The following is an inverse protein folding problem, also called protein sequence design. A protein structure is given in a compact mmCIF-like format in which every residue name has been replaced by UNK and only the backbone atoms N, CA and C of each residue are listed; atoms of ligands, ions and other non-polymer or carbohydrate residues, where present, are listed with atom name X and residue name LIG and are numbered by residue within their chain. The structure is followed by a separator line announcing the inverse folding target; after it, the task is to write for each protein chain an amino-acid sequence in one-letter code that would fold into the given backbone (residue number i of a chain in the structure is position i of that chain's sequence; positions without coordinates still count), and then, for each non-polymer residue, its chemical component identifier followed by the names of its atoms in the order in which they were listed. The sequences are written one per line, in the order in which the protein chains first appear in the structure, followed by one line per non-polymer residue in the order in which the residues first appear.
data_IF_059388661448
#
_entry.id   IF_059388661448
#
_cell.length_a   1.000
_cell.length_b   1.000
_cell.length_c   1.000
_cell.angle_alpha   90.00
_cell.angle_beta   90.00
_cell.angle_gamma   90.00
#
_symmetry.space_group_name_H-M   'P 1'
#
loop_
_entity.id
_entity.type
_entity.pdbx_description
1 polymer ?
#
# COMPACT_ATOMS: atom_id res chain seq x y z
N UNK A 1 5.18 -3.59 -2.66
CA UNK A 1 5.78 -4.45 -1.12
C UNK A 1 4.54 -4.43 -0.40
N UNK A 2 4.72 -6.50 0.02
CA UNK A 2 3.74 -7.22 0.90
C UNK A 2 4.30 -6.95 2.53
N UNK A 3 3.72 -6.39 3.16
CA UNK A 3 3.84 -6.53 4.70
C UNK A 3 3.55 -7.53 5.06
N UNK A 4 4.56 -8.75 5.74
CA UNK A 4 4.20 -10.08 6.42
C UNK A 4 4.50 -10.08 7.72
N UNK A 5 4.11 -10.98 8.04
CA UNK A 5 3.67 -11.28 9.68
C UNK A 5 4.08 -12.89 9.86
N UNK A 6 3.04 -13.92 9.26
CA UNK A 6 3.38 -15.17 9.13
C UNK A 6 3.73 -15.83 8.14
N UNK A 7 3.23 -14.92 6.90
CA UNK A 7 3.69 -15.33 5.98
C UNK A 7 2.81 -14.86 4.52
N UNK A 8 2.92 -15.13 3.44
CA UNK A 8 1.76 -14.93 1.96
C UNK A 8 1.33 -16.13 1.66
N UNK A 9 -0.26 -15.77 2.01
CA UNK A 9 -1.39 -16.60 0.95
C UNK A 9 -1.01 -16.95 -0.39
N UNK A 10 -0.57 -18.66 -0.57
CA UNK A 10 -0.43 -18.73 -1.95
C UNK A 10 -1.16 -18.20 -2.82
N UNK A 11 -2.29 -18.08 -3.37
CA UNK A 11 -3.13 -17.22 -4.05
C UNK A 11 -2.66 -15.94 -4.19
N UNK A 12 -2.20 -15.55 -3.25
CA UNK A 12 -1.62 -13.76 -3.45
C UNK A 12 -0.18 -14.18 -4.58
N UNK A 13 0.51 -15.23 -3.90
CA UNK A 13 1.68 -15.86 -4.51
C UNK A 13 1.20 -15.83 -6.09
N UNK A 14 0.37 -17.07 -6.15
CA UNK A 14 -0.04 -16.76 -7.84
C UNK A 14 -0.63 -15.75 -8.11
N UNK A 15 -1.25 -14.67 -7.97
CA UNK A 15 -1.71 -13.39 -8.35
C UNK A 15 -0.56 -12.69 -8.78
N UNK A 16 0.56 -12.97 -7.92
CA UNK A 16 1.87 -12.00 -8.12
C UNK A 16 2.81 -12.87 -9.51
N UNK A 17 2.52 -13.77 -9.84
CA UNK A 17 3.42 -14.65 -10.77
C UNK A 17 2.17 -14.31 -11.92
N UNK A 18 0.86 -14.68 -12.06
CA UNK A 18 -0.01 -14.19 -13.52
C UNK A 18 0.56 -13.01 -13.60
N UNK A 19 0.46 -11.76 -12.80
CA UNK A 19 0.87 -10.26 -13.24
C UNK A 19 2.16 -10.26 -13.86
N UNK A 20 3.24 -11.41 -13.51
CA UNK A 20 4.36 -11.41 -14.18
C UNK A 20 4.47 -12.11 -15.44
N UNK A 21 3.64 -13.21 -15.62
CA UNK A 21 3.24 -13.68 -16.94
C UNK A 21 2.80 -12.99 -18.07
N UNK A 22 1.80 -11.99 -17.15
CA UNK A 22 1.07 -11.26 -18.11
C UNK A 22 2.04 -10.44 -18.42
N UNK A 23 3.29 -9.91 -18.41
CA UNK A 23 4.06 -9.12 -19.07
C UNK A 23 4.01 -7.65 -18.02
N UNK A 24 3.73 -7.63 -16.70
CA UNK A 24 4.11 -6.75 -16.10
C UNK A 24 5.11 -6.50 -15.56
N UNK A 25 5.55 -5.40 -15.27
CA UNK A 25 6.78 -5.15 -14.86
C UNK A 25 7.30 -4.33 -13.90
N UNK A 26 7.43 -4.66 -12.23
CA UNK A 26 7.66 -4.51 -10.86
C UNK A 26 8.66 -5.13 -10.88
N UNK A 27 8.65 -4.49 -9.48
CA UNK A 27 9.80 -5.18 -8.69
C UNK A 27 9.15 -5.55 -6.91
N UNK A 28 8.96 -7.01 -6.96
CA UNK A 28 8.07 -7.35 -6.11
C UNK A 28 8.91 -7.29 -4.06
N UNK A 29 9.00 -7.22 -3.45
CA UNK A 29 9.80 -6.52 -2.10
C UNK A 29 8.68 -6.86 -1.05
N UNK A 30 8.86 -8.33 -1.04
CA UNK A 30 8.08 -9.26 0.18
C UNK A 30 8.85 -9.03 1.33
N UNK A 31 8.00 -8.52 2.47
CA UNK A 31 8.34 -8.20 3.67
C UNK A 31 9.62 -7.42 4.04
N UNK A 32 10.08 -7.34 5.43
CA UNK A 32 11.20 -6.51 5.71
C UNK A 32 11.71 -7.46 6.50
N UNK A 33 13.08 -7.95 5.68
CA UNK A 33 14.36 -8.66 6.30
C UNK A 33 13.91 -10.08 7.03
N UNK A 34 13.13 -10.90 6.71
CA UNK A 34 12.44 -12.26 7.18
C UNK A 34 12.27 -12.36 8.53
N UNK A 35 11.71 -11.17 9.36
CA UNK A 35 11.34 -11.28 10.98
C UNK A 35 9.51 -10.63 10.73
N UNK A 36 8.60 -11.05 10.53
CA UNK A 36 7.61 -10.33 10.57
C UNK A 36 7.08 -9.30 11.78
N UNK A 37 6.59 -8.52 11.35
CA UNK A 37 6.07 -6.92 12.08
C UNK A 37 4.87 -7.25 12.50
N UNK A 38 4.85 -7.36 13.20
CA UNK A 38 3.48 -7.28 14.06
C UNK A 38 2.44 -5.60 13.68
N UNK A 39 3.69 -4.61 13.82
CA UNK A 39 2.76 -3.83 13.74
C UNK A 39 2.60 -3.21 12.39
N UNK A 40 1.66 -3.56 11.62
CA UNK A 40 1.56 -3.54 10.12
C UNK A 40 1.92 -2.08 9.90
N UNK A 41 1.00 -0.96 10.04
CA UNK A 41 1.68 0.28 10.75
C UNK A 41 3.08 0.62 10.80
N UNK A 42 3.64 0.39 11.53
CA UNK A 42 5.19 0.78 10.93
C UNK A 42 5.90 0.00 10.03
N UNK A 43 5.54 -1.09 9.84
CA UNK A 43 6.37 -1.86 8.54
C UNK A 43 5.84 -1.21 7.55
N UNK A 44 4.84 -0.79 6.87
CA UNK A 44 4.51 0.33 5.91
C UNK A 44 5.04 1.79 5.78
N UNK A 45 4.97 2.47 7.07
CA UNK A 45 6.03 3.20 7.31
C UNK A 45 7.45 3.23 7.15
N UNK A 46 7.77 2.05 7.40
CA UNK A 46 9.56 2.09 6.94
C UNK A 46 9.73 1.91 5.78
N UNK A 47 8.90 0.89 5.17
CA UNK A 47 8.64 0.43 3.61
C UNK A 47 8.44 1.80 2.69
N UNK A 48 7.87 2.75 2.74
CA UNK A 48 6.98 3.61 2.34
C UNK A 48 8.63 4.90 2.30
N UNK A 49 9.27 4.68 3.63
CA UNK A 49 10.18 5.63 4.36
C UNK A 49 11.43 5.50 3.07
N UNK A 50 11.69 4.47 3.18
CA UNK A 50 12.92 3.64 2.55
C UNK A 50 12.49 3.51 0.71
N UNK A 51 11.59 3.46 0.34
CA UNK A 51 11.22 3.29 -0.83
C UNK A 51 11.16 5.25 -1.42
N UNK A 52 11.06 6.67 -0.68
CA UNK A 52 10.90 7.38 -0.68
C UNK A 52 12.44 8.18 -0.82
N UNK A 53 12.75 7.32 -0.08
CA UNK A 53 14.72 7.53 0.05
C UNK A 53 15.69 6.99 -1.03
N UNK A 54 15.60 5.80 -1.14
CA UNK A 54 16.14 5.05 -1.81
C UNK A 54 16.28 4.52 -3.43
N UNK A 55 14.09 4.34 -3.25
CA UNK A 55 14.02 3.64 -4.57
C UNK A 55 13.75 4.38 -5.63
N UNK A 56 14.47 3.27 -6.27
CA UNK A 56 14.60 3.49 -8.21
C UNK A 56 13.20 3.67 -8.55
N UNK A 57 12.08 3.51 -8.59
CA UNK A 57 10.74 3.81 -8.97
C UNK A 57 10.00 4.67 -8.57
N UNK A 58 9.04 5.12 -9.09
CA UNK A 58 8.23 6.84 -9.00
C UNK A 58 6.58 5.79 -8.31
N UNK A 59 6.28 5.04 -8.35
CA UNK A 59 5.31 4.71 -7.78
C UNK A 59 5.69 3.03 -6.83
N UNK A 60 4.28 3.29 -5.52
CA UNK A 60 4.96 1.94 -4.91
C UNK A 60 3.47 1.51 -4.62
N UNK A 61 3.21 0.27 -4.31
CA UNK A 61 2.04 -0.46 -4.57
C UNK A 61 1.68 -1.28 -2.83
N UNK A 62 1.26 -0.95 -1.83
CA UNK A 62 1.30 -2.10 -0.59
C UNK A 62 -0.14 -3.08 -1.36
N UNK A 63 0.30 -4.27 -1.25
CA UNK A 63 -0.45 -5.24 -1.35
C UNK A 63 -0.33 -6.19 0.12
N UNK A 64 -1.57 -6.58 0.54
CA UNK A 64 -1.56 -7.53 1.94
C UNK A 64 -1.53 -8.57 1.56
N UNK A 65 -0.53 -9.34 2.78
CA UNK A 65 -0.39 -10.95 1.81
C UNK A 65 -1.82 -11.85 1.80
N UNK A 66 -2.76 -11.29 1.76
CA UNK A 66 -3.96 -12.20 1.55
C UNK A 66 -5.13 -11.77 0.46
N UNK A 67 -4.24 -10.91 0.02
CA UNK A 67 -5.05 -10.38 -0.86
C UNK A 67 -4.72 -11.24 -2.38
N UNK A 68 -6.02 -11.57 -3.06
CA UNK A 68 -6.29 -11.93 -4.96
C UNK A 68 -6.72 -11.00 -4.75
N UNK A 69 -5.68 -11.20 -6.52
CA UNK A 69 -6.39 -9.90 -7.55
C UNK A 69 -5.38 -10.50 -8.92
N UNK A 70 -6.56 -10.05 -9.90
CA UNK A 70 -6.20 -10.64 -11.41
C UNK A 70 -5.24 -9.24 -12.06
N UNK A 71 -4.24 -9.69 -12.84
CA UNK A 71 -3.34 -8.96 -13.61
C UNK A 71 -3.72 -7.53 -13.80
N UNK A 72 -5.28 -7.63 -14.47
CA UNK A 72 -5.66 -6.34 -15.04
C UNK A 72 -5.73 -5.80 -13.88
N UNK A 73 -6.21 -5.95 -12.65
CA UNK A 73 -6.87 -4.51 -11.84
C UNK A 73 -5.29 -4.42 -11.17
N UNK A 74 -4.14 -5.42 -11.03
CA UNK A 74 -2.84 -4.13 -10.55
C UNK A 74 -2.42 -3.41 -11.80
N UNK A 75 -2.84 -3.44 -12.94
CA UNK A 75 -2.48 -3.15 -14.32
C UNK A 75 -2.83 -1.26 -14.10
N UNK A 76 -4.43 -1.63 -13.91
CA UNK A 76 -5.48 -0.89 -13.46
C UNK A 76 -4.86 0.63 -12.73
N UNK A 77 -4.58 -0.19 -11.08
CA UNK A 77 -3.99 0.55 -10.02
C UNK A 77 -2.75 1.75 -10.31
N UNK A 78 -1.81 0.61 -11.70
CA UNK A 78 -0.92 2.03 -12.14
C UNK A 78 -1.24 2.89 -13.05
N UNK A 79 -1.87 2.39 -14.34
CA UNK A 79 -2.50 3.32 -15.11
C UNK A 79 -3.21 4.79 -14.24
N UNK A 80 -4.16 4.35 -13.49
CA UNK A 80 -4.24 5.60 -12.53
C UNK A 80 -3.40 6.61 -12.23
N UNK A 81 -2.36 5.87 -11.11
CA UNK A 81 -1.33 6.45 -10.67
C UNK A 81 -0.11 6.99 -11.93
N UNK A 82 -0.40 7.09 -13.16
CA UNK A 82 0.00 7.49 -14.10
C UNK A 82 -0.89 8.41 -14.57
N UNK A 83 -1.77 8.48 -14.48
CA UNK A 83 -3.31 9.52 -15.14
C UNK A 83 -3.28 10.69 -14.04
N UNK A 84 -2.51 10.86 -12.87
CA UNK A 84 -2.29 11.75 -12.10
C UNK A 84 -2.60 11.54 -10.35
N UNK A 85 -3.51 10.54 -10.66
CA UNK A 85 -4.18 9.66 -8.90
C UNK A 85 -2.97 9.83 -8.16
N UNK A 86 -2.80 10.41 -7.25
CA UNK A 86 -1.12 10.90 -6.14
C UNK A 86 -1.46 9.53 -5.62
N UNK A 87 -2.96 8.88 -4.78
CA UNK A 87 -2.76 7.82 -4.06
C UNK A 87 -4.68 7.12 -4.79
N UNK A 88 -4.14 6.02 -4.40
CA UNK A 88 -5.52 5.16 -4.96
C UNK A 88 -5.76 4.00 -4.28
N UNK A 89 -6.58 3.11 -4.22
CA UNK A 89 -6.97 2.21 -3.80
C UNK A 89 -7.65 0.84 -4.72
N UNK A 90 -7.34 -0.40 -4.68
CA UNK A 90 -8.37 -1.34 -5.14
C UNK A 90 -9.39 -1.53 -4.01
N UNK A 91 -10.40 -2.19 -4.24
CA UNK A 91 -11.45 -2.44 -3.42
C UNK A 91 -10.98 -3.95 -3.43
N UNK A 92 -11.64 -4.83 -2.31
CA UNK A 92 -11.66 -5.89 -1.68
C UNK A 92 -12.08 -6.23 -0.47
N UNK A 93 -12.84 -8.09 -0.79
CA UNK A 93 -13.79 -8.15 0.47
C UNK A 93 -12.64 -7.90 1.78
N UNK A 94 -13.64 -7.65 2.69
CA UNK A 94 -13.33 -8.05 4.12
C UNK A 94 -13.60 -9.58 4.44
N UNK A 95 -12.84 -10.07 5.38
CA UNK A 95 -12.71 -11.45 5.86
C UNK A 95 -13.84 -12.02 6.31
N UNK A 96 -14.71 -11.17 6.92
CA UNK A 96 -15.97 -11.75 7.45
C UNK A 96 -16.41 -12.27 6.27
N UNK A 97 -16.80 -13.84 6.90
CA UNK A 97 -17.81 -14.74 6.18
C UNK A 97 -18.86 -14.75 5.36
N UNK A 98 -19.57 -13.37 5.43
CA UNK A 98 -20.82 -13.35 5.04
C UNK A 98 -21.24 -13.01 4.29
N UNK A 99 -22.33 -14.14 3.35
CA UNK A 99 -22.15 -14.18 1.11
C UNK A 99 -22.61 -12.97 1.24
N UNK A 100 -22.64 -11.58 2.13
CA UNK A 100 -22.76 -10.34 1.55
C UNK A 100 -21.00 -9.87 1.45
N UNK A 101 -20.58 -10.11 0.41
CA UNK A 101 -19.31 -9.42 0.20
C UNK A 101 -19.28 -7.94 0.84
N UNK A 102 -19.09 -7.66 2.16
CA UNK A 102 -18.83 -5.99 2.32
C UNK A 102 -17.13 -5.76 1.93
N UNK A 103 -16.88 -4.33 1.47
CA UNK A 103 -16.08 -3.86 0.74
C UNK A 103 -15.45 -2.99 2.02
N UNK A 104 -14.12 -3.27 1.94
CA UNK A 104 -13.74 -2.47 2.96
C UNK A 104 -13.47 -1.24 2.25
N UNK A 105 -14.06 0.47 2.62
CA UNK A 105 -14.26 1.53 1.95
C UNK A 105 -14.12 2.51 2.91
N UNK A 106 -13.36 2.46 4.13
CA UNK A 106 -13.13 3.27 5.09
C UNK A 106 -14.92 3.51 5.53
N UNK A 107 -15.89 2.64 5.82
CA UNK A 107 -17.01 3.08 5.53
C UNK A 107 -18.01 3.71 4.57
N UNK A 108 -17.70 3.90 3.57
CA UNK A 108 -18.54 4.36 2.52
C UNK A 108 -18.39 3.12 1.36
N UNK A 109 -19.92 2.87 1.44
CA UNK A 109 -19.88 1.90 -0.17
C UNK A 109 -19.97 3.17 -1.24
N UNK A 110 -19.41 2.41 -2.42
CA UNK A 110 -19.59 3.20 -3.67
C UNK A 110 -20.85 3.62 -4.21
N UNK A 111 -21.14 4.76 -4.11
CA UNK A 111 -22.60 5.23 -5.30
C UNK A 111 -22.59 4.89 -6.08
N UNK A 112 -21.33 4.80 -7.41
CA UNK A 112 -21.24 4.83 -8.93
C UNK A 112 -19.99 3.67 -8.86
N UNK A 113 -20.39 3.17 -10.75
CA UNK A 113 -18.78 3.08 -10.94
C UNK A 113 -17.77 3.72 -11.44
N UNK A 114 -16.58 3.67 -10.80
CA UNK A 114 -15.30 4.26 -11.65
C UNK A 114 -14.66 4.68 -10.33
N UNK A 115 -13.78 5.54 -10.13
CA UNK A 115 -12.91 5.99 -9.43
C UNK A 115 -13.79 7.30 -8.70
N UNK A 116 -13.49 7.00 -7.36
CA UNK A 116 -14.00 8.15 -6.35
C UNK A 116 -13.54 8.72 -5.28
N UNK A 117 -13.60 10.08 -5.14
CA UNK A 117 -12.90 10.11 -3.93
C UNK A 117 -13.66 9.85 -2.42
N UNK A 118 -12.70 9.14 -2.02
CA UNK A 118 -13.19 8.58 -0.19
C UNK A 118 -11.73 9.87 0.71
N UNK A 119 -12.65 9.60 2.23
CA UNK A 119 -12.40 10.34 3.39
C UNK A 119 -10.69 9.15 4.05
N UNK A 120 -10.74 7.86 3.83
CA UNK A 120 -10.43 7.04 4.23
C UNK A 120 -9.97 6.24 3.60
N UNK A 121 -9.01 5.68 3.27
CA UNK A 121 -8.26 4.22 1.83
C UNK A 121 -7.88 3.48 2.92
N UNK A 122 -8.48 1.95 2.47
CA UNK A 122 -7.91 0.71 2.89
C UNK A 122 -6.58 0.67 2.33
N UNK A 123 -5.51 0.20 2.90
CA UNK A 123 -3.89 0.27 2.53
C UNK A 123 -3.81 -1.30 2.02
N UNK A 124 -4.45 -2.19 2.19
CA UNK A 124 -4.50 -3.53 1.39
C UNK A 124 -3.82 -3.94 0.09
N UNK A 125 -4.63 -2.71 -0.54
CA UNK A 125 -4.62 -2.74 -1.98
C UNK A 125 -4.02 -1.70 -2.60
N UNK A 126 -3.13 -0.67 -2.25
CA UNK A 126 -3.42 0.64 -2.40
C UNK A 126 -1.79 1.38 -3.25
N UNK A 127 -2.05 1.74 -4.06
CA UNK A 127 -0.75 2.83 -4.41
C UNK A 127 -0.56 4.05 -4.10
N UNK A 128 0.74 4.87 -3.85
CA UNK A 128 0.87 5.80 -3.68
C UNK A 128 2.07 6.36 -4.46
N UNK A 129 2.12 7.61 -5.37
CA UNK A 129 3.60 8.29 -5.65
C UNK A 129 4.55 8.20 -4.84
N UNK A 130 5.69 8.49 -4.98
CA UNK A 130 7.26 9.43 -4.54
C UNK A 130 6.87 10.72 -4.26
N UNK A 131 6.25 11.47 -5.28
CA UNK A 131 6.11 12.81 -5.42
C UNK A 131 4.82 12.62 -3.75
N UNK A 132 3.38 12.31 -3.81
CA UNK A 132 2.54 12.06 -2.46
C UNK A 132 3.50 11.97 -0.97
N UNK A 133 4.24 11.15 -0.90
CA UNK A 133 5.21 10.67 0.10
C UNK A 133 6.02 11.86 0.41
N UNK A 134 7.04 12.48 -0.79
CA UNK A 134 7.60 13.94 -0.27
C UNK A 134 7.10 15.27 -0.24
N UNK A 135 5.42 15.24 -0.84
CA UNK A 135 4.98 16.37 -0.57
C UNK A 135 4.36 16.21 0.83
N UNK A 136 3.75 15.03 1.54
CA UNK A 136 3.43 14.70 2.75
C UNK A 136 4.15 15.59 3.96
N UNK A 137 5.61 14.17 3.70
CA UNK A 137 6.93 14.82 4.55
C UNK A 137 7.38 16.29 4.40
N UNK A 138 7.07 17.51 3.61
CA UNK A 138 7.33 18.44 3.52
C UNK A 138 6.06 19.41 3.51
N UNK A 139 5.13 19.41 3.54
CA UNK A 139 3.84 20.14 3.90
C UNK A 139 3.36 19.82 4.95
N UNK A 140 2.68 18.24 5.33
CA UNK A 140 2.33 18.04 6.49
C UNK A 140 2.70 18.97 7.52
N UNK A 141 1.72 18.93 8.59
CA UNK A 141 1.80 19.67 10.07
C UNK A 141 0.59 19.01 11.01
N UNK A 142 1.27 18.66 12.00
CA UNK A 142 0.35 18.35 12.80
C UNK A 142 -0.81 19.65 13.72
N UNK A 143 -1.44 19.56 14.36
CA UNK A 143 -2.38 20.31 14.93
C UNK A 143 -1.61 21.58 15.54
N UNK A 144 -0.48 21.34 16.07
CA UNK A 144 0.47 22.09 17.25
C UNK A 144 1.15 22.67 16.12
N UNK A 145 1.68 22.71 14.87
CA UNK A 145 2.64 23.12 14.14
C UNK A 145 3.52 22.39 13.91
N UNK A 146 3.46 21.48 14.23
CA UNK A 146 5.14 20.29 14.47
C UNK A 146 5.37 19.90 12.90
N UNK A 147 6.14 19.49 11.98
CA UNK A 147 6.56 19.16 11.20
C UNK A 147 6.25 17.39 11.73
N UNK A 148 6.39 16.07 10.08
CA UNK A 148 6.54 14.92 10.69
C UNK A 148 7.43 14.63 10.89
N UNK A 149 8.11 14.08 11.82
CA UNK A 149 9.08 13.75 12.62
C UNK A 149 9.95 12.25 11.87
N UNK A 150 11.01 12.31 12.00
CA UNK A 150 11.67 11.21 10.97
C UNK A 150 11.91 10.28 12.46
N UNK A 151 11.55 9.16 12.87
CA UNK A 151 11.13 8.58 14.04
C UNK A 151 12.34 7.00 14.09
N UNK A 152 13.21 6.68 14.94
CA UNK A 152 14.26 5.11 14.92
C UNK A 152 12.83 4.40 14.90
N UNK A 153 12.52 3.22 14.45
CA UNK A 153 12.10 2.47 14.74
C UNK A 153 12.55 1.30 14.85
N UNK A 154 12.30 0.72 15.91
CA UNK A 154 13.05 -0.89 16.50
C UNK A 154 14.03 -0.98 16.46
N UNK A 155 15.03 -1.63 17.16
CA UNK A 155 16.25 -2.32 17.31
C UNK A 155 17.32 -2.15 16.53
N UNK A 156 17.15 -2.23 15.03
CA UNK A 156 18.06 -2.59 14.33
C UNK A 156 18.09 -1.21 13.33
N UNK A 157 17.93 0.25 14.06
CA UNK A 157 18.17 1.73 13.69
C UNK A 157 17.47 2.17 12.35
N UNK A 158 16.48 1.52 11.63
CA UNK A 158 15.57 1.87 11.44
C UNK A 158 14.96 2.98 11.38
N UNK A 159 15.03 3.75 10.50
CA UNK A 159 14.34 5.54 10.28
C UNK A 159 12.89 5.17 9.42
N UNK A 160 12.09 5.91 10.04
CA UNK A 160 10.76 6.02 9.41
C UNK A 160 9.74 7.05 9.55
N UNK A 161 9.48 8.05 8.34
CA UNK A 161 8.25 8.59 8.84
C UNK A 161 6.95 8.32 9.00
N UNK A 162 5.95 8.45 9.81
CA UNK A 162 4.75 7.78 10.57
C UNK A 162 3.61 8.42 9.41
N UNK A 163 3.87 7.70 8.14
CA UNK A 163 3.18 7.57 7.24
C UNK A 163 1.88 7.49 7.36
N UNK A 164 1.53 5.62 8.42
CA UNK A 164 0.30 5.13 8.88
C UNK A 164 -0.19 4.86 10.07
#
# INVERSE_FOLDING_TARGET
MTPIYQGIDGHTCWSIEKAHQAGLKFLWVPGTEGKGDALICRSRSIAATSFMEHGKCDYLIFLDSDIVFEPIQLKKLYEDMKSGYDIIGGMYPTRSGTDNASYFWGGIAPKTMGIQEIQFLSTGFMGITKYALQKIVKEYRYPDGTTLPLLHAGTEGHRSYPFF
#
